data_IF_826522385801
#
_entry.id   IF_826522385801
#
_cell.length_a   1.000
_cell.length_b   1.000
_cell.length_c   1.000
_cell.angle_alpha   90.00
_cell.angle_beta   90.00
_cell.angle_gamma   90.00
#
_symmetry.space_group_name_H-M   'P 1'
#
loop_
_entity.id
_entity.type
_entity.pdbx_description
1 polymer ?
#
# COMPACT_ATOMS: atom_id res chain seq x y z
N UNK A 1 -4.53 -7.17 5.74
CA UNK A 1 -4.61 -5.87 5.18
C UNK A 1 -5.16 -5.77 4.61
N UNK A 2 -6.77 -5.18 4.46
CA UNK A 2 -7.72 -4.48 2.92
C UNK A 2 -7.61 -3.46 2.63
N UNK A 3 -7.51 -3.46 1.51
CA UNK A 3 -7.50 -2.17 0.97
C UNK A 3 -8.78 -1.91 -0.20
N UNK A 4 -9.18 -0.95 -0.26
CA UNK A 4 -10.48 -1.14 -1.13
C UNK A 4 -9.55 0.00 -2.40
N UNK A 5 -9.58 -0.57 -3.77
CA UNK A 5 -9.05 0.25 -4.93
C UNK A 5 -10.07 0.45 -5.93
N UNK A 6 -9.49 0.98 -6.68
CA UNK A 6 -10.12 1.84 -8.30
C UNK A 6 -9.21 1.61 -9.16
N UNK A 7 -9.20 0.61 -9.79
CA UNK A 7 -8.72 0.61 -11.90
C UNK A 7 -8.21 1.56 -12.28
N UNK A 8 -6.66 1.50 -12.45
CA UNK A 8 -5.76 2.08 -13.44
C UNK A 8 -5.60 3.57 -11.55
N UNK A 9 -5.95 3.62 -10.76
CA UNK A 9 -5.09 4.22 -9.29
C UNK A 9 -3.98 3.80 -9.02
N UNK A 10 -2.94 4.82 -8.72
CA UNK A 10 -1.85 4.43 -7.96
C UNK A 10 -1.89 4.68 -6.64
N UNK A 11 -1.51 3.48 -5.80
CA UNK A 11 -1.51 4.13 -3.93
C UNK A 11 -0.11 3.74 -3.43
N UNK A 12 0.10 4.46 -2.68
CA UNK A 12 1.29 4.23 -2.14
C UNK A 12 1.67 3.76 -0.77
N UNK A 13 2.17 2.39 -0.72
CA UNK A 13 1.74 1.94 0.78
C UNK A 13 2.62 2.03 1.82
N UNK A 14 2.47 2.30 3.13
CA UNK A 14 3.84 2.35 4.42
C UNK A 14 4.02 1.08 4.26
N UNK A 15 5.93 1.77 4.18
CA UNK A 15 6.75 0.14 4.74
C UNK A 15 7.47 0.89 5.58
N UNK A 16 7.37 2.10 6.30
CA UNK A 16 7.98 2.37 7.39
C UNK A 16 7.52 2.18 8.81
N UNK A 17 6.27 1.66 9.09
CA UNK A 17 5.71 1.52 10.07
C UNK A 17 5.49 2.64 11.39
N UNK A 18 5.91 4.38 10.41
CA UNK A 18 5.47 5.14 11.16
C UNK A 18 4.64 6.40 10.64
N UNK A 19 3.44 5.73 9.67
CA UNK A 19 2.15 6.21 9.02
C UNK A 19 1.29 6.39 9.85
N UNK A 20 0.28 7.55 10.55
CA UNK A 20 -0.48 7.75 10.79
C UNK A 20 -1.84 7.39 9.90
N UNK A 21 -1.47 6.96 8.83
CA UNK A 21 -2.78 6.83 7.75
C UNK A 21 -2.51 5.47 7.33
N UNK A 22 -2.24 4.37 8.15
CA UNK A 22 -1.77 3.06 8.01
C UNK A 22 -3.26 2.68 7.31
N UNK A 23 -3.42 1.74 6.34
CA UNK A 23 -1.77 1.53 5.44
C UNK A 23 -0.86 2.56 4.62
N UNK A 24 -1.49 3.39 4.34
CA UNK A 24 -1.20 4.36 3.31
C UNK A 24 -0.17 5.31 3.31
N UNK A 25 1.08 5.47 2.90
CA UNK A 25 2.16 6.42 2.80
C UNK A 25 1.71 7.66 3.67
N UNK A 26 2.30 8.32 4.77
CA UNK A 26 1.87 9.57 4.63
C UNK A 26 3.13 10.77 4.34
N UNK A 27 4.45 10.20 3.92
CA UNK A 27 5.66 10.98 3.87
C UNK A 27 6.45 10.79 4.97
N UNK A 28 6.34 10.49 6.34
CA UNK A 28 7.11 10.03 7.78
C UNK A 28 8.18 9.51 7.64
N UNK A 29 7.95 8.81 5.95
CA UNK A 29 9.63 8.12 5.88
C UNK A 29 10.56 8.61 5.69
N UNK A 30 10.63 9.90 5.23
CA UNK A 30 11.67 10.95 4.79
C UNK A 30 12.21 10.62 5.91
N UNK A 31 14.07 11.05 5.86
CA UNK A 31 14.81 10.57 6.31
C UNK A 31 15.48 9.04 6.80
N UNK A 32 14.44 8.26 6.50
CA UNK A 32 14.84 6.64 6.79
C UNK A 32 15.61 6.27 5.55
N UNK A 33 15.84 5.10 5.16
CA UNK A 33 16.13 4.24 4.22
C UNK A 33 14.70 3.14 3.34
N UNK A 34 13.79 3.93 3.96
CA UNK A 34 12.28 2.71 3.89
C UNK A 34 11.63 3.93 2.71
N UNK A 35 11.53 2.90 1.34
CA UNK A 35 10.53 3.68 0.26
C UNK A 35 9.05 3.61 0.49
N UNK A 36 8.37 3.87 0.25
CA UNK A 36 6.97 3.80 0.19
C UNK A 36 6.67 2.54 -1.37
N UNK A 37 5.80 1.47 -1.25
CA UNK A 37 5.78 0.75 -2.06
C UNK A 37 4.30 1.16 -2.54
N UNK A 38 4.89 1.53 -4.39
CA UNK A 38 3.73 1.48 -5.40
C UNK A 38 3.18 0.37 -6.02
N UNK A 39 1.72 0.47 -5.37
CA UNK A 39 0.56 0.04 -5.72
C UNK A 39 -0.25 0.37 -7.54
N UNK A 40 -0.37 -0.48 -8.26
CA UNK A 40 -1.07 0.22 -9.65
C UNK A 40 -2.14 -0.69 -9.56
N UNK A 41 -3.64 0.14 -9.24
CA UNK A 41 -4.96 -1.57 -9.42
C UNK A 41 -5.41 -1.73 -10.89
N UNK A 42 -4.76 -2.94 -10.93
CA UNK A 42 -5.34 -3.28 -12.17
C UNK A 42 -7.05 -3.64 -12.58
N UNK A 43 -7.59 -3.70 -11.36
CA UNK A 43 -8.99 -3.96 -11.32
C UNK A 43 -9.84 -2.89 -10.35
N UNK A 44 -11.08 -2.44 -9.94
CA UNK A 44 -11.52 -2.10 -8.87
C UNK A 44 -12.00 -3.55 -8.40
N UNK A 45 -11.76 -3.26 -6.58
CA UNK A 45 -12.29 -4.55 -5.90
C UNK A 45 -11.30 -4.20 -4.29
N UNK A 46 -11.35 -5.24 -3.35
CA UNK A 46 -10.83 -5.26 -2.51
C UNK A 46 -9.42 -5.77 -2.35
N UNK A 47 -8.16 -5.62 -2.14
CA UNK A 47 -6.74 -6.56 -2.27
C UNK A 47 -6.50 -6.71 -1.01
N UNK A 48 -6.43 -7.85 -0.30
CA UNK A 48 -5.55 -8.31 1.10
C UNK A 48 -4.22 -8.66 0.86
N UNK A 49 -3.26 -7.25 1.23
CA UNK A 49 -2.20 -7.76 1.45
C UNK A 49 -1.42 -7.99 2.74
N UNK A 50 0.08 -8.88 2.50
CA UNK A 50 0.54 -9.25 4.36
C UNK A 50 2.25 -9.38 3.28
N UNK A 51 2.43 -8.26 4.68
CA UNK A 51 3.86 -8.12 4.46
C UNK A 51 4.42 -7.21 3.30
N UNK A 52 3.51 -6.09 2.93
CA UNK A 52 3.57 -5.68 1.98
C UNK A 52 3.48 -6.20 0.35
N UNK A 53 3.07 -7.61 0.40
CA UNK A 53 2.78 -8.27 -0.55
C UNK A 53 1.32 -8.53 -1.14
N UNK A 54 0.81 -8.42 -2.40
CA UNK A 54 -0.83 -8.65 -2.93
C UNK A 54 -0.49 -10.15 -2.55
N UNK A 55 -1.75 -10.39 -1.77
CA UNK A 55 -2.31 -12.15 -1.83
C UNK A 55 -3.49 -12.39 -2.54
N UNK A 56 -2.85 -12.69 -3.60
CA UNK A 56 -3.71 -13.52 -4.84
C UNK A 56 -4.08 -14.63 -4.11
N UNK A 57 -5.31 -14.86 -3.54
CA UNK A 57 -6.48 -15.77 -3.07
C UNK A 57 -6.55 -16.53 -4.44
N UNK A 58 -5.73 -17.56 -4.54
CA UNK A 58 -6.03 -18.78 -5.68
C UNK A 58 -7.49 -19.08 -5.83
#
# INVERSE_FOLDING_TARGET
MKIKVQEGKTYFLCSCSLSDKYPFCNGTHKGSEKRPIQFKAEKDGTIEFLNNEEIVEA
#
